data_IF_209464618496
#
_entry.id   IF_209464618496
#
_cell.length_a   1.000
_cell.length_b   1.000
_cell.length_c   1.000
_cell.angle_alpha   90.00
_cell.angle_beta   90.00
_cell.angle_gamma   90.00
#
_symmetry.space_group_name_H-M   'P 1'
#
loop_
_entity.id
_entity.type
_entity.pdbx_description
1 polymer ?
#
# COMPACT_ATOMS: atom_id res chain seq x y z
N UNK A 1 41.56 30.64 121.88
CA UNK A 1 42.23 32.00 121.28
C UNK A 1 43.08 31.08 120.68
N UNK A 2 43.91 31.15 118.90
CA UNK A 2 43.66 32.42 118.25
C UNK A 2 42.29 32.79 117.42
N UNK A 3 41.59 34.00 117.48
CA UNK A 3 40.72 34.17 116.74
C UNK A 3 41.87 35.19 115.50
N UNK A 4 41.79 35.21 114.25
CA UNK A 4 41.72 36.32 113.73
C UNK A 4 41.47 36.52 112.54
N UNK A 5 40.45 37.74 113.03
CA UNK A 5 40.08 39.07 112.48
C UNK A 5 39.40 38.75 110.44
N UNK A 6 38.54 38.68 109.99
CA UNK A 6 37.81 39.40 108.98
C UNK A 6 38.47 40.81 109.46
N UNK A 7 38.43 41.82 108.08
CA UNK A 7 36.68 42.09 107.50
C UNK A 7 37.20 42.60 105.96
N UNK A 8 36.33 42.68 105.17
CA UNK A 8 35.49 43.96 104.16
C UNK A 8 36.72 43.22 102.87
N UNK A 9 36.08 44.31 101.80
CA UNK A 9 34.56 44.51 101.19
C UNK A 9 34.47 45.32 100.02
N UNK A 10 33.35 44.96 99.19
CA UNK A 10 33.14 45.82 98.31
C UNK A 10 33.72 45.04 96.86
N UNK A 11 33.11 45.00 95.42
CA UNK A 11 31.96 45.91 95.26
C UNK A 11 32.10 45.86 93.44
N UNK A 12 30.74 45.44 92.68
CA UNK A 12 30.59 45.41 91.28
C UNK A 12 31.49 44.56 90.53
N UNK A 13 31.06 44.40 89.42
CA UNK A 13 29.73 44.25 88.27
C UNK A 13 30.39 43.66 87.04
N UNK A 14 29.34 43.34 86.40
CA UNK A 14 29.01 42.61 84.63
C UNK A 14 29.08 41.62 84.47
N UNK A 15 28.33 40.97 83.60
CA UNK A 15 28.68 40.36 82.58
C UNK A 15 26.90 39.47 82.40
N UNK A 16 25.73 39.34 81.33
CA UNK A 16 24.69 38.89 81.73
C UNK A 16 25.29 37.64 81.09
N UNK A 17 24.80 36.26 82.01
CA UNK A 17 25.23 34.75 81.74
C UNK A 17 23.97 34.53 80.48
N UNK A 18 25.35 33.97 79.34
CA UNK A 18 24.23 33.53 78.73
C UNK A 18 23.43 32.33 78.71
N UNK A 19 22.31 32.96 78.50
CA UNK A 19 21.71 32.06 78.97
C UNK A 19 21.50 31.05 77.50
N UNK A 20 21.65 29.48 77.60
CA UNK A 20 21.39 28.33 76.96
C UNK A 20 20.12 28.93 76.12
N UNK A 21 20.14 28.73 75.12
CA UNK A 21 18.71 28.81 74.29
C UNK A 21 18.36 27.01 74.02
N UNK A 22 16.94 26.86 75.31
CA UNK A 22 16.32 25.58 75.17
C UNK A 22 15.80 26.04 73.90
N UNK A 23 16.21 24.77 72.58
CA UNK A 23 15.55 24.60 71.85
C UNK A 23 14.03 23.85 71.94
N UNK A 24 12.68 24.84 71.86
CA UNK A 24 11.41 24.04 72.70
C UNK A 24 10.74 23.39 71.31
N UNK A 25 11.37 22.43 70.22
CA UNK A 25 10.75 21.66 69.66
C UNK A 25 11.41 21.13 68.21
N UNK A 26 11.68 20.38 68.10
CA UNK A 26 12.26 19.52 66.26
C UNK A 26 10.85 19.76 65.51
N UNK A 27 11.04 20.44 64.83
CA UNK A 27 10.13 20.32 63.92
C UNK A 27 9.80 18.88 63.44
N UNK A 28 8.06 18.90 63.16
CA UNK A 28 8.08 16.81 63.11
C UNK A 28 7.05 17.13 61.77
N UNK A 29 7.50 17.98 61.08
CA UNK A 29 6.76 17.67 59.85
C UNK A 29 7.84 17.05 58.67
N UNK A 30 7.49 16.24 58.11
CA UNK A 30 8.79 15.88 56.93
C UNK A 30 8.02 16.82 55.59
N UNK A 31 9.45 17.67 55.34
CA UNK A 31 9.32 18.37 53.92
C UNK A 31 9.50 17.48 53.31
N UNK A 32 8.83 17.04 51.97
CA UNK A 32 9.31 16.34 51.31
C UNK A 32 9.52 17.33 50.21
N UNK A 33 10.87 17.54 50.39
CA UNK A 33 12.00 18.13 48.74
C UNK A 33 12.03 17.21 47.59
N UNK A 34 11.56 15.92 47.92
CA UNK A 34 12.19 14.75 46.91
C UNK A 34 11.43 15.02 45.44
N UNK A 35 12.08 15.39 44.36
CA UNK A 35 11.43 15.88 43.09
C UNK A 35 10.61 14.36 42.51
N UNK A 36 11.38 12.73 43.48
CA UNK A 36 10.60 11.45 43.32
C UNK A 36 9.20 11.34 43.92
N UNK A 37 9.21 12.52 44.71
CA UNK A 37 7.54 12.63 44.71
C UNK A 37 6.21 12.88 44.12
N UNK A 38 7.15 13.83 42.83
CA UNK A 38 6.58 14.51 41.84
C UNK A 38 6.30 12.96 40.47
N UNK A 39 7.49 12.10 40.36
CA UNK A 39 7.57 10.99 39.67
C UNK A 39 6.28 10.32 39.44
N UNK A 40 5.35 10.15 38.95
CA UNK A 40 3.82 9.74 38.63
C UNK A 40 4.34 8.88 38.20
N UNK A 41 4.13 7.34 38.32
CA UNK A 41 5.03 6.36 37.31
C UNK A 41 4.69 5.88 36.07
N UNK A 42 4.45 7.14 35.08
CA UNK A 42 4.24 6.62 33.68
C UNK A 42 4.89 6.32 32.86
N UNK A 43 6.66 6.22 33.56
CA UNK A 43 7.63 5.34 32.65
C UNK A 43 7.34 4.31 31.97
N UNK A 44 6.53 3.01 32.52
CA UNK A 44 6.56 2.13 31.62
C UNK A 44 5.87 2.18 30.89
N UNK A 45 4.43 2.53 30.89
CA UNK A 45 3.24 3.13 29.97
C UNK A 45 3.91 3.91 28.38
N UNK A 46 4.91 4.70 28.56
CA UNK A 46 5.74 5.33 27.63
C UNK A 46 6.52 5.25 27.01
N UNK A 47 7.37 3.82 27.47
CA UNK A 47 8.46 3.12 26.82
C UNK A 47 8.10 1.57 26.24
N UNK A 48 7.21 1.00 26.59
CA UNK A 48 6.38 -0.17 25.82
C UNK A 48 6.35 0.17 24.50
N UNK A 49 6.48 -1.36 23.97
CA UNK A 49 5.63 -1.40 22.67
C UNK A 49 4.43 -0.86 22.08
N UNK A 50 3.48 -0.70 23.57
CA UNK A 50 1.61 -0.48 23.60
C UNK A 50 2.05 0.55 23.29
N UNK A 51 2.84 1.67 23.83
CA UNK A 51 2.48 3.20 23.66
C UNK A 51 2.56 3.41 22.13
N UNK A 52 3.57 2.86 21.31
CA UNK A 52 3.96 3.11 19.75
C UNK A 52 2.15 2.56 19.17
N UNK A 53 1.62 1.06 19.49
CA UNK A 53 0.82 0.88 19.23
C UNK A 53 -0.68 1.73 19.30
N UNK A 54 -0.91 2.08 20.78
CA UNK A 54 -1.70 3.46 21.03
C UNK A 54 -1.49 3.96 20.02
N UNK A 55 -0.50 5.44 20.19
CA UNK A 55 -0.16 5.97 19.53
C UNK A 55 -0.52 6.01 17.50
N UNK A 56 0.04 4.94 17.03
CA UNK A 56 0.28 4.77 15.73
C UNK A 56 -1.17 4.05 15.56
N UNK A 57 -1.84 2.67 16.45
CA UNK A 57 -2.39 2.24 16.17
C UNK A 57 -4.21 2.92 15.30
N UNK A 58 -4.89 3.70 15.60
CA UNK A 58 -6.09 4.21 14.86
C UNK A 58 -5.40 5.03 13.08
N UNK A 59 -4.33 5.07 13.40
CA UNK A 59 -3.56 5.82 12.31
C UNK A 59 -3.73 5.10 11.63
N UNK A 60 -3.34 3.64 11.91
CA UNK A 60 -2.90 2.02 11.14
C UNK A 60 -4.04 2.03 10.52
N UNK A 61 -5.23 1.70 11.72
CA UNK A 61 -6.90 1.16 11.16
C UNK A 61 -7.41 2.20 10.06
N UNK A 62 -7.05 3.81 10.30
CA UNK A 62 -7.66 4.38 9.15
C UNK A 62 -6.85 4.53 7.80
N UNK A 63 -5.28 4.39 7.76
CA UNK A 63 -4.80 4.14 7.18
C UNK A 63 -5.40 2.56 5.90
N UNK A 64 -5.50 1.60 6.80
CA UNK A 64 -6.12 0.56 6.27
C UNK A 64 -7.52 0.65 5.26
N UNK A 65 -8.14 1.21 6.59
CA UNK A 65 -9.71 1.74 6.00
C UNK A 65 -9.69 1.90 4.83
N UNK A 66 -8.68 3.23 4.36
CA UNK A 66 -8.83 4.57 3.39
C UNK A 66 -8.07 3.77 2.19
N UNK A 67 -6.83 2.84 2.32
CA UNK A 67 -6.48 2.25 1.25
C UNK A 67 -7.39 0.96 0.53
N UNK A 68 -7.97 0.38 1.39
CA UNK A 68 -9.39 -0.62 0.73
C UNK A 68 -10.05 -0.18 -0.08
N UNK A 69 -10.82 1.10 0.61
CA UNK A 69 -11.64 2.06 0.01
C UNK A 69 -11.34 2.39 -1.12
N UNK A 70 -10.35 2.89 -1.30
CA UNK A 70 -8.98 3.46 -2.71
C UNK A 70 -9.19 2.65 -3.65
N UNK A 71 -8.34 1.12 -3.03
CA UNK A 71 -8.15 0.04 -3.83
C UNK A 71 -9.15 -0.54 -4.76
N UNK A 72 -10.46 -0.57 -3.51
CA UNK A 72 -12.16 -0.82 -4.16
C UNK A 72 -12.11 -0.49 -5.49
N UNK A 73 -12.29 1.26 -5.19
CA UNK A 73 -12.84 2.05 -5.99
C UNK A 73 -11.68 2.09 -7.31
N UNK A 74 -10.72 2.06 -7.56
CA UNK A 74 -9.75 1.71 -8.51
C UNK A 74 -9.72 0.43 -9.16
N UNK A 75 -10.23 -0.84 -8.18
CA UNK A 75 -10.06 -2.24 -8.93
C UNK A 75 -10.61 -2.70 -10.15
N UNK A 76 -11.63 -2.23 -10.34
CA UNK A 76 -12.59 -2.25 -11.65
C UNK A 76 -11.36 -2.11 -12.87
N UNK A 77 -10.94 -1.04 -12.79
CA UNK A 77 -10.38 -0.18 -14.27
C UNK A 77 -8.94 -0.66 -14.10
N UNK A 78 -8.06 -0.92 -12.75
CA UNK A 78 -6.46 -1.32 -12.46
C UNK A 78 -6.97 -3.05 -13.16
N UNK A 79 -8.20 -3.92 -12.63
CA UNK A 79 -8.08 -4.96 -13.16
C UNK A 79 -8.30 -4.80 -14.68
N UNK A 80 -9.04 -4.17 -15.54
CA UNK A 80 -9.90 -4.21 -16.86
C UNK A 80 -8.10 -3.92 -17.47
N UNK A 81 -7.34 -3.06 -16.83
CA UNK A 81 -6.12 -3.19 -17.86
C UNK A 81 -4.70 -3.70 -17.30
N UNK A 82 -4.84 -4.25 -16.40
CA UNK A 82 -4.27 -5.24 -16.03
C UNK A 82 -4.80 -6.71 -16.97
N UNK A 83 -5.76 -6.85 -17.27
CA UNK A 83 -5.85 -8.04 -18.05
C UNK A 83 -5.87 -8.24 -19.44
N UNK A 84 -6.19 -6.51 -20.23
CA UNK A 84 -5.82 -6.31 -21.08
C UNK A 84 -4.21 -6.17 -21.87
N UNK A 85 -3.16 -5.47 -20.51
CA UNK A 85 -1.89 -5.56 -20.68
C UNK A 85 -1.76 -7.13 -20.79
N UNK A 86 -2.13 -8.28 -19.97
CA UNK A 86 -1.61 -9.61 -20.24
C UNK A 86 -2.53 -10.32 -21.10
N UNK A 87 -3.55 -10.13 -22.08
CA UNK A 87 -3.80 -10.46 -22.84
C UNK A 87 -2.81 -10.22 -24.20
N UNK A 88 -2.71 -8.66 -24.54
CA UNK A 88 -1.80 -8.19 -25.71
C UNK A 88 -0.11 -8.91 -25.08
N UNK A 89 0.11 -9.35 -23.65
CA UNK A 89 1.78 -10.06 -23.82
C UNK A 89 1.32 -11.03 -24.52
N UNK A 90 0.30 -11.65 -23.65
CA UNK A 90 0.36 -13.32 -24.18
C UNK A 90 0.44 -13.76 -25.98
N UNK A 91 -0.27 -12.73 -26.76
CA UNK A 91 -0.79 -12.82 -27.75
C UNK A 91 0.28 -12.30 -28.30
N UNK A 92 1.75 -11.25 -28.12
CA UNK A 92 2.98 -11.08 -28.57
C UNK A 92 3.88 -11.95 -28.50
N UNK A 93 3.69 -12.79 -27.82
CA UNK A 93 3.86 -13.81 -26.78
C UNK A 93 4.04 -15.42 -28.50
N UNK A 94 2.85 -14.94 -28.67
CA UNK A 94 2.05 -16.35 -29.47
C UNK A 94 2.32 -15.63 -30.82
N UNK A 95 2.09 -14.51 -31.63
CA UNK A 95 2.68 -13.82 -32.89
C UNK A 95 4.47 -13.94 -32.71
N UNK A 96 5.25 -13.53 -32.08
CA UNK A 96 6.71 -14.34 -32.18
C UNK A 96 7.41 -15.52 -31.72
N UNK A 97 6.46 -16.29 -32.02
CA UNK A 97 6.73 -18.01 -32.77
C UNK A 97 7.10 -17.99 -33.99
N UNK A 98 8.43 -18.31 -34.73
CA UNK A 98 8.52 -18.37 -36.02
C UNK A 98 7.38 -19.50 -36.50
N UNK A 99 7.18 -19.08 -37.72
CA UNK A 99 6.07 -20.22 -38.61
C UNK A 99 4.68 -20.59 -37.79
N UNK A 100 3.90 -19.53 -37.21
CA UNK A 100 2.94 -19.84 -37.02
C UNK A 100 1.83 -20.15 -38.14
N UNK A 101 1.17 -21.36 -37.23
CA UNK A 101 -0.33 -22.20 -38.16
C UNK A 101 -1.06 -21.08 -38.12
N UNK A 102 -1.98 -21.17 -39.31
CA UNK A 102 -3.29 -20.52 -39.39
C UNK A 102 -4.71 -20.61 -37.96
N UNK A 103 -4.22 -21.75 -37.67
CA UNK A 103 -5.01 -22.16 -36.72
C UNK A 103 -4.53 -21.60 -35.17
N UNK A 104 -3.15 -21.20 -35.15
CA UNK A 104 -2.22 -20.87 -33.76
C UNK A 104 -2.88 -19.66 -34.17
N UNK A 105 -2.89 -18.54 -34.98
CA UNK A 105 -3.53 -17.35 -35.09
C UNK A 105 -5.13 -16.65 -34.78
N UNK A 106 -5.43 -18.09 -35.00
CA UNK A 106 -6.84 -17.53 -34.72
C UNK A 106 -7.13 -18.20 -33.61
N UNK A 107 -6.67 -19.13 -32.68
CA UNK A 107 -6.79 -19.13 -31.09
C UNK A 107 -5.82 -17.99 -30.75
N UNK A 108 -4.81 -17.31 -30.78
CA UNK A 108 -4.28 -16.23 -30.01
C UNK A 108 -5.03 -15.10 -30.37
N UNK A 109 -6.08 -15.24 -31.22
CA UNK A 109 -7.08 -13.98 -31.62
C UNK A 109 -8.51 -13.29 -30.77
N UNK A 110 -8.34 -15.02 -30.82
CA UNK A 110 -9.44 -15.66 -30.02
C UNK A 110 -9.11 -15.71 -28.55
N UNK A 111 -7.52 -15.81 -27.55
CA UNK A 111 -7.25 -15.89 -26.82
C UNK A 111 -7.45 -14.84 -26.14
N UNK A 112 -7.04 -13.26 -27.17
CA UNK A 112 -6.69 -11.92 -26.64
C UNK A 112 -8.47 -11.56 -26.47
N UNK A 113 -9.52 -11.68 -27.60
CA UNK A 113 -10.45 -11.12 -27.43
C UNK A 113 -11.21 -11.70 -25.76
N UNK A 114 -11.27 -13.21 -25.65
CA UNK A 114 -11.34 -13.49 -24.34
C UNK A 114 -11.19 -13.16 -23.32
N UNK A 115 -9.85 -12.76 -23.15
CA UNK A 115 -9.17 -12.20 -21.89
C UNK A 115 -9.50 -10.73 -21.53
N UNK A 116 -9.49 -9.68 -23.09
CA UNK A 116 -9.73 -8.56 -23.32
C UNK A 116 -10.99 -8.45 -22.46
N UNK A 117 -12.03 -9.15 -22.74
CA UNK A 117 -13.49 -8.65 -23.11
C UNK A 117 -14.21 -9.89 -22.11
N UNK A 118 -13.60 -10.45 -21.17
CA UNK A 118 -13.74 -11.42 -20.63
C UNK A 118 -15.43 -12.26 -21.20
N UNK A 119 -14.84 -12.58 -22.42
CA UNK A 119 -15.79 -13.75 -23.27
C UNK A 119 -15.57 -14.68 -23.44
N UNK A 120 -16.15 -15.88 -23.71
CA UNK A 120 -16.33 -17.23 -23.69
C UNK A 120 -16.21 -17.71 -24.92
N UNK A 121 -15.45 -16.70 -26.20
CA UNK A 121 -15.90 -17.10 -27.58
C UNK A 121 -15.13 -18.88 -27.83
N UNK A 122 -15.75 -19.81 -27.98
CA UNK A 122 -15.61 -21.24 -28.23
C UNK A 122 -15.32 -20.90 -30.14
N UNK A 123 -15.96 -20.58 -30.92
CA UNK A 123 -15.15 -20.10 -32.28
C UNK A 123 -15.33 -19.02 -32.55
N UNK A 124 -14.39 -18.45 -33.17
CA UNK A 124 -14.36 -17.23 -33.69
C UNK A 124 -14.40 -16.88 -35.20
N UNK A 125 -15.30 -16.45 -35.83
CA UNK A 125 -15.54 -16.36 -37.07
C UNK A 125 -15.47 -14.41 -37.50
N UNK A 126 -15.34 -14.28 -38.98
CA UNK A 126 -15.02 -12.71 -39.36
C UNK A 126 -16.06 -11.89 -38.97
N UNK A 127 -17.14 -12.08 -39.09
CA UNK A 127 -18.31 -11.14 -38.60
C UNK A 127 -18.53 -10.87 -37.45
N UNK A 128 -18.03 -11.97 -36.24
CA UNK A 128 -18.06 -12.06 -34.85
C UNK A 128 -17.45 -11.10 -34.55
N UNK A 129 -16.06 -11.62 -34.67
CA UNK A 129 -14.75 -10.55 -34.72
C UNK A 129 -14.84 -8.98 -34.77
N UNK A 130 -15.79 -8.72 -36.17
CA UNK A 130 -15.75 -7.24 -36.75
C UNK A 130 -17.15 -6.80 -35.43
N UNK A 131 -17.98 -7.72 -35.41
CA UNK A 131 -19.28 -7.34 -34.41
C UNK A 131 -18.59 -6.66 -32.94
N UNK A 132 -17.67 -7.94 -32.44
CA UNK A 132 -17.38 -7.53 -30.86
C UNK A 132 -16.59 -6.22 -30.60
N UNK A 133 -15.56 -6.43 -31.68
CA UNK A 133 -14.77 -4.62 -31.64
C UNK A 133 -15.20 -3.48 -31.59
N UNK A 134 -16.68 -3.89 -32.98
CA UNK A 134 -17.27 -2.74 -33.04
C UNK A 134 -18.61 -2.17 -31.90
N UNK A 135 -18.60 -3.38 -30.70
CA UNK A 135 -19.89 -3.07 -30.12
C UNK A 135 -18.59 -2.08 -28.73
N UNK A 136 -16.98 -2.84 -29.21
CA UNK A 136 -16.64 -1.81 -27.65
C UNK A 136 -15.91 -0.68 -28.19
N UNK A 137 -16.23 -0.08 -29.39
CA UNK A 137 -16.00 1.18 -29.77
C UNK A 137 -15.07 1.58 -30.80
N UNK A 138 -14.19 0.35 -31.28
CA UNK A 138 -13.06 0.52 -32.17
C UNK A 138 -13.40 1.23 -33.24
N UNK A 139 -12.25 1.86 -34.01
CA UNK A 139 -12.85 2.57 -35.12
C UNK A 139 -12.89 1.30 -36.01
N UNK A 140 -14.02 1.49 -37.15
CA UNK A 140 -14.87 0.67 -38.14
C UNK A 140 -13.69 0.04 -38.94
N UNK A 141 -12.82 1.11 -39.35
CA UNK A 141 -11.35 0.70 -40.58
C UNK A 141 -10.80 -0.29 -39.79
N UNK A 142 -10.66 -0.46 -38.55
CA UNK A 142 -9.39 -1.42 -38.23
C UNK A 142 -10.03 -2.55 -37.20
N UNK A 143 -11.85 -2.77 -37.01
CA UNK A 143 -12.55 -3.45 -36.73
C UNK A 143 -12.85 -4.38 -38.68
N UNK A 144 -12.58 -3.59 -39.45
CA UNK A 144 -13.09 -4.04 -40.98
C UNK A 144 -11.56 -5.12 -41.08
N UNK A 145 -10.66 -4.51 -40.83
CA UNK A 145 -9.21 -5.29 -40.65
C UNK A 145 -8.80 -6.41 -39.73
N UNK A 146 -9.47 -6.43 -39.18
CA UNK A 146 -9.31 -7.31 -38.13
C UNK A 146 -10.15 -8.50 -38.93
N UNK A 147 -11.53 -7.98 -39.44
CA UNK A 147 -12.19 -9.27 -39.93
C UNK A 147 -11.66 -9.84 -41.19
N UNK A 148 -11.10 -8.97 -41.78
CA UNK A 148 -10.53 -9.63 -43.37
C UNK A 148 -9.36 -10.79 -42.77
N UNK A 149 -8.50 -9.90 -41.84
CA UNK A 149 -7.56 -11.26 -41.78
C UNK A 149 -7.96 -12.51 -41.14
N UNK A 150 -8.88 -12.30 -40.02
CA UNK A 150 -9.70 -13.40 -39.45
C UNK A 150 -9.97 -13.76 -40.75
N UNK A 151 -10.95 -13.49 -41.37
CA UNK A 151 -11.48 -14.02 -42.40
C UNK A 151 -10.57 -14.94 -43.92
N UNK A 152 -9.60 -14.44 -43.99
CA UNK A 152 -8.33 -15.25 -44.57
C UNK A 152 -7.64 -16.34 -44.06
N UNK A 153 -7.80 -15.97 -42.50
CA UNK A 153 -7.74 -17.43 -41.52
C UNK A 153 -8.39 -18.37 -41.86
N UNK A 154 -9.90 -18.30 -41.40
CA UNK A 154 -11.10 -18.85 -41.40
C UNK A 154 -11.04 -19.97 -43.09
N UNK A 155 -10.65 -19.00 -44.47
CA UNK A 155 -10.79 -19.58 -45.33
C UNK A 155 -9.49 -20.70 -45.96
N UNK A 156 -8.43 -20.52 -45.32
CA UNK A 156 -7.32 -21.57 -44.77
C UNK A 156 -7.86 -22.58 -44.22
N UNK A 157 -8.31 -22.28 -43.23
CA UNK A 157 -8.34 -23.46 -42.51
C UNK A 157 -9.60 -24.68 -43.14
N UNK A 158 -11.06 -23.43 -43.05
CA UNK A 158 -11.97 -24.61 -44.62
C UNK A 158 -11.59 -24.95 -45.25
N UNK A 159 -10.44 -24.31 -46.41
CA UNK A 159 -9.39 -24.90 -47.12
C UNK A 159 -8.59 -26.60 -47.08
N UNK A 160 -8.17 -26.19 -45.99
CA UNK A 160 -7.59 -27.44 -45.43
C UNK A 160 -5.89 -27.15 -44.78
N UNK A 161 -5.61 -25.91 -45.36
CA UNK A 161 -4.39 -25.06 -45.49
C UNK A 161 -4.03 -24.74 -43.74
N UNK A 162 -4.88 -24.66 -42.74
CA UNK A 162 -5.17 -24.19 -41.37
C UNK A 162 -3.90 -24.50 -40.76
N UNK A 163 -2.94 -25.79 -40.74
CA UNK A 163 -1.69 -26.10 -40.33
C UNK A 163 -0.32 -25.21 -41.37
N UNK A 164 -0.88 -24.59 -42.24
CA UNK A 164 -0.24 -23.75 -43.01
C UNK A 164 0.52 -22.89 -42.58
N UNK A 165 2.40 -22.73 -42.34
CA UNK A 165 2.97 -21.82 -42.04
C UNK A 165 2.54 -20.65 -43.07
N UNK A 166 2.42 -19.50 -41.75
CA UNK A 166 2.18 -18.01 -42.30
C UNK A 166 3.03 -16.85 -41.63
N UNK A 167 3.07 -16.08 -42.26
CA UNK A 167 3.95 -14.39 -41.41
C UNK A 167 2.64 -13.55 -41.04
N UNK A 168 1.57 -14.13 -41.19
CA UNK A 168 0.29 -13.04 -41.09
C UNK A 168 0.40 -12.54 -39.42
N UNK A 169 0.88 -13.36 -38.52
CA UNK A 169 1.49 -12.96 -37.13
C UNK A 169 2.01 -11.88 -36.71
N UNK A 170 2.66 -11.24 -37.69
CA UNK A 170 2.77 -9.69 -37.30
C UNK A 170 2.00 -8.85 -37.69
N UNK A 171 1.49 -8.93 -38.83
CA UNK A 171 0.40 -8.44 -39.30
C UNK A 171 -0.56 -8.13 -38.56
N UNK A 172 -1.37 -9.02 -37.33
CA UNK A 172 -2.41 -9.18 -36.63
C UNK A 172 -1.90 -8.34 -35.33
N UNK A 173 -0.15 -8.53 -34.58
CA UNK A 173 -0.14 -8.13 -33.93
C UNK A 173 0.20 -6.43 -33.67
N UNK A 174 0.28 -5.98 -34.99
CA UNK A 174 0.14 -4.83 -35.45
C UNK A 174 -0.99 -4.09 -35.22
N UNK A 175 -1.78 -4.79 -36.13
CA UNK A 175 -3.64 -4.41 -36.25
C UNK A 175 -4.38 -4.36 -34.30
N UNK A 176 -3.66 -5.34 -33.76
CA UNK A 176 -4.31 -5.09 -32.21
C UNK A 176 -3.96 -4.50 -31.37
N UNK A 177 -2.01 -3.72 -31.91
CA UNK A 177 -1.42 -3.10 -30.78
C UNK A 177 -2.35 -1.08 -31.54
N UNK A 178 -2.39 -1.21 -32.69
CA UNK A 178 -3.63 0.03 -32.86
C UNK A 178 -4.69 -0.04 -32.22
N UNK A 179 -5.53 -1.40 -32.18
CA UNK A 179 -7.40 -1.20 -31.18
C UNK A 179 -6.68 -0.72 -29.52
N UNK A 180 -5.63 -1.44 -29.66
CA UNK A 180 -5.49 -0.81 -28.16
C UNK A 180 -5.42 0.51 -27.91
N UNK A 181 -4.72 1.12 -28.62
CA UNK A 181 -4.53 2.75 -28.85
C UNK A 181 -6.06 3.45 -29.04
N UNK A 182 -6.96 2.90 -29.14
CA UNK A 182 -8.26 3.49 -29.08
C UNK A 182 -9.26 3.24 -28.32
N UNK A 183 -9.15 1.87 -27.46
CA UNK A 183 -10.08 1.31 -26.44
C UNK A 183 -9.05 1.97 -25.18
N UNK A 184 -9.88 3.16 -24.30
CA UNK A 184 -9.63 3.29 -23.01
C UNK A 184 -9.26 2.41 -21.62
#
# INVERSE_FOLDING_TARGET
MASTAAPKSKESDEGPVKKEIQELGKDILPIHTAIKDLSVSYRPFMTGWFFWLALFGPFLVYMMAFFTLKLRKQSPEQLTQLRSKKALKELTKQCQKEGLSYLQIIDAVKDYLNNRFNLSIGVLTAVEAERILRTQGVRAENAESVGAIVRKVEDAVYTGKGQDRTDLGNDVYILIKAIEKEIP
#
